data_IF_493507507818
#
_entry.id   IF_493507507818
#
_cell.length_a   1.000
_cell.length_b   1.000
_cell.length_c   1.000
_cell.angle_alpha   90.00
_cell.angle_beta   90.00
_cell.angle_gamma   90.00
#
_symmetry.space_group_name_H-M   'P 1'
#
loop_
_entity.id
_entity.type
_entity.pdbx_description
1 polymer ?
#
# COMPACT_ATOMS: atom_id res chain seq x y z
N UNK A 1 24.60 -16.66 -20.06
CA UNK A 1 24.73 -14.96 -19.63
C UNK A 1 25.51 -14.78 -18.36
N UNK A 2 26.57 -13.90 -17.98
CA UNK A 2 27.28 -13.71 -17.16
C UNK A 2 26.30 -13.13 -16.39
N UNK A 3 26.75 -13.42 -14.42
CA UNK A 3 25.61 -12.67 -13.75
C UNK A 3 25.47 -11.03 -13.75
N UNK A 4 26.77 -10.56 -13.97
CA UNK A 4 27.09 -8.83 -14.02
C UNK A 4 26.46 -8.33 -15.33
N UNK A 5 26.18 -9.60 -16.20
CA UNK A 5 25.34 -9.26 -17.41
C UNK A 5 23.75 -9.21 -17.18
N UNK A 6 22.93 -9.86 -16.68
CA UNK A 6 21.82 -9.96 -15.82
C UNK A 6 21.81 -9.21 -14.89
N UNK A 7 22.15 -8.93 -14.21
CA UNK A 7 21.70 -7.83 -13.24
C UNK A 7 21.80 -6.63 -13.75
N UNK A 8 22.92 -6.18 -15.10
CA UNK A 8 22.80 -5.00 -15.29
C UNK A 8 21.24 -4.89 -16.41
N UNK A 9 21.07 -5.77 -16.81
CA UNK A 9 20.46 -5.53 -17.91
C UNK A 9 18.80 -5.19 -17.50
N UNK A 10 18.87 -6.21 -16.04
CA UNK A 10 17.77 -5.97 -15.14
C UNK A 10 17.30 -4.93 -14.35
N UNK A 11 18.94 -3.64 -14.36
CA UNK A 11 18.77 -2.51 -13.69
C UNK A 11 18.34 -1.39 -14.49
N UNK A 12 18.69 -1.49 -15.82
CA UNK A 12 18.63 -0.46 -16.86
C UNK A 12 16.98 -1.10 -17.14
N UNK A 13 16.40 -1.77 -17.33
CA UNK A 13 14.60 -2.18 -17.58
C UNK A 13 14.09 -1.55 -16.53
N UNK A 14 14.55 -1.53 -15.06
CA UNK A 14 13.69 -1.50 -13.83
C UNK A 14 13.82 0.42 -13.70
N UNK A 15 15.19 0.43 -13.96
CA UNK A 15 14.99 2.30 -14.07
C UNK A 15 14.42 3.01 -15.08
N UNK A 16 14.40 2.24 -16.02
CA UNK A 16 13.55 2.88 -16.79
C UNK A 16 11.84 3.04 -16.99
N UNK A 17 11.36 2.01 -16.24
CA UNK A 17 10.01 1.57 -15.89
C UNK A 17 9.54 2.67 -15.26
N UNK A 18 10.59 2.67 -14.05
CA UNK A 18 10.35 3.54 -12.77
C UNK A 18 10.47 5.47 -13.68
N UNK A 19 11.07 5.53 -14.44
CA UNK A 19 11.55 6.74 -15.07
C UNK A 19 10.12 6.83 -15.60
N UNK A 20 9.48 5.78 -16.33
CA UNK A 20 7.90 6.12 -17.25
C UNK A 20 7.00 6.04 -16.03
N UNK A 21 6.64 5.55 -15.35
CA UNK A 21 5.65 5.26 -14.12
C UNK A 21 5.29 6.61 -13.07
N UNK A 22 6.62 7.68 -13.03
CA UNK A 22 6.77 8.60 -12.51
C UNK A 22 6.21 9.61 -13.34
N UNK A 23 6.90 9.92 -14.68
CA UNK A 23 6.14 10.54 -15.44
C UNK A 23 4.87 10.40 -15.92
N UNK A 24 4.47 9.38 -16.11
CA UNK A 24 2.75 9.27 -15.89
C UNK A 24 1.92 9.37 -15.00
N UNK A 25 3.19 9.52 -13.61
CA UNK A 25 2.30 9.72 -12.44
C UNK A 25 2.11 11.12 -12.05
N UNK A 26 3.00 12.02 -12.85
CA UNK A 26 3.38 13.49 -12.68
C UNK A 26 2.06 14.11 -13.91
N UNK A 27 1.67 13.13 -14.63
CA UNK A 27 0.85 13.69 -15.74
C UNK A 27 -0.45 13.64 -15.21
N UNK A 28 -0.87 12.14 -14.87
CA UNK A 28 -1.83 11.64 -14.21
C UNK A 28 -2.26 13.33 -12.87
N UNK A 29 -1.65 13.42 -12.10
CA UNK A 29 -1.17 14.76 -11.14
C UNK A 29 -1.92 15.71 -11.66
N UNK A 30 -1.48 16.17 -13.05
CA UNK A 30 -1.47 17.72 -13.97
C UNK A 30 -3.20 17.17 -14.30
N UNK A 31 -3.43 15.90 -14.63
CA UNK A 31 -4.96 16.16 -14.93
C UNK A 31 -5.71 16.02 -13.81
N UNK A 32 -5.40 15.43 -13.05
CA UNK A 32 -6.18 15.47 -11.53
C UNK A 32 -6.62 17.16 -10.76
N UNK A 33 -5.64 17.31 -10.71
CA UNK A 33 -5.44 19.04 -10.16
C UNK A 33 -6.42 19.89 -11.26
N UNK A 34 -6.58 19.56 -12.80
CA UNK A 34 -6.99 20.89 -13.37
C UNK A 34 -8.34 20.56 -13.79
N UNK A 35 -8.51 18.78 -13.84
CA UNK A 35 -10.35 18.40 -13.60
C UNK A 35 -10.78 18.50 -12.27
N UNK A 36 -10.44 18.64 -11.18
CA UNK A 36 -11.26 18.79 -9.33
C UNK A 36 -10.99 20.07 -9.03
N UNK A 37 -9.95 21.12 -9.76
CA UNK A 37 -10.05 22.03 -9.27
C UNK A 37 -9.30 22.12 -7.54
N UNK A 38 -9.29 23.15 -7.36
CA UNK A 38 -8.55 23.33 -5.66
C UNK A 38 -9.04 22.81 -4.84
N UNK A 39 -10.57 22.53 -5.16
CA UNK A 39 -11.43 22.42 -3.64
C UNK A 39 -11.62 20.71 -3.64
N UNK A 40 -11.99 20.00 -5.22
CA UNK A 40 -11.87 18.82 -5.17
C UNK A 40 -10.63 18.10 -4.95
N UNK A 41 -9.47 18.91 -5.45
CA UNK A 41 -8.09 18.23 -5.07
C UNK A 41 -7.79 18.44 -3.93
N UNK A 42 -8.27 19.30 -3.12
CA UNK A 42 -7.81 18.94 -1.33
C UNK A 42 -8.72 18.23 -0.78
N UNK A 43 -10.15 17.69 -1.21
CA UNK A 43 -11.37 16.50 -0.92
C UNK A 43 -10.35 15.55 -1.41
N UNK A 44 -9.26 15.18 -2.24
CA UNK A 44 -9.19 14.02 -2.95
C UNK A 44 -7.66 13.98 -2.14
N UNK A 45 -6.79 14.97 -1.79
CA UNK A 45 -5.70 14.94 -1.09
C UNK A 45 -5.77 14.14 0.75
N UNK A 46 -7.05 14.69 0.78
CA UNK A 46 -7.52 14.67 2.13
C UNK A 46 -7.74 12.96 2.70
N UNK A 47 -8.46 12.79 1.35
CA UNK A 47 -9.03 11.14 1.51
C UNK A 47 -7.46 10.21 1.03
N UNK A 48 -6.43 10.38 0.62
CA UNK A 48 -5.35 10.14 -0.36
C UNK A 48 -4.35 9.94 1.47
N UNK A 49 -4.12 10.84 2.07
CA UNK A 49 -2.84 10.76 3.12
C UNK A 49 -4.13 10.88 4.55
N UNK A 50 -5.22 10.29 4.73
CA UNK A 50 -5.98 9.41 5.38
C UNK A 50 -5.84 7.72 5.38
N UNK A 51 -5.69 7.65 4.18
CA UNK A 51 -6.14 6.01 2.85
C UNK A 51 -4.48 6.03 3.91
N UNK A 52 -3.42 6.79 3.23
CA UNK A 52 -2.29 6.27 3.51
C UNK A 52 -1.95 5.97 5.04
N UNK A 53 -2.30 6.81 5.80
CA UNK A 53 -2.11 6.93 7.30
C UNK A 53 -2.45 5.48 8.29
N UNK A 54 -3.33 5.23 7.80
CA UNK A 54 -3.91 3.67 7.93
C UNK A 54 -3.31 2.67 7.33
N UNK A 55 -3.17 3.22 6.17
CA UNK A 55 -2.41 1.50 5.29
C UNK A 55 -0.75 1.66 6.11
N UNK A 56 -0.17 2.67 6.68
CA UNK A 56 1.24 2.28 7.11
C UNK A 56 0.57 2.12 8.58
N UNK A 57 -0.12 1.88 9.36
CA UNK A 57 -0.06 1.38 10.39
C UNK A 57 -1.05 0.37 10.12
N UNK A 58 -1.60 -0.32 9.09
CA UNK A 58 -1.82 -1.43 8.92
C UNK A 58 -0.52 -2.83 8.58
N UNK A 59 0.45 -1.76 8.12
CA UNK A 59 1.59 -2.94 7.55
C UNK A 59 2.11 -3.04 9.07
N UNK A 60 2.31 -2.42 9.98
CA UNK A 60 2.65 -2.59 11.20
C UNK A 60 4.30 -3.15 11.03
N UNK A 61 5.12 -2.62 9.79
CA UNK A 61 6.62 -3.36 10.09
C UNK A 61 6.72 -4.88 9.84
N UNK A 62 5.46 -5.57 9.82
CA UNK A 62 5.28 -6.61 9.94
C UNK A 62 6.25 -7.75 8.88
N UNK A 63 6.31 -7.14 7.50
CA UNK A 63 7.72 -7.08 6.31
C UNK A 63 9.14 -7.76 6.86
N UNK A 64 9.38 -6.56 7.62
CA UNK A 64 10.66 -6.01 7.79
C UNK A 64 10.74 -7.64 9.53
N UNK A 65 10.23 -7.34 10.29
CA UNK A 65 10.16 -8.52 11.24
C UNK A 65 10.40 -10.44 10.59
N UNK A 66 9.62 -10.18 9.57
CA UNK A 66 9.31 -11.71 8.88
C UNK A 66 10.40 -11.87 8.40
N UNK A 67 11.25 -10.72 7.78
CA UNK A 67 12.60 -11.15 6.48
C UNK A 67 13.57 -11.20 7.62
N UNK A 68 13.73 -10.62 8.84
CA UNK A 68 14.74 -10.51 9.61
C UNK A 68 14.15 -11.86 10.21
N UNK A 69 13.71 -12.57 10.65
CA UNK A 69 13.36 -13.80 11.71
C UNK A 69 13.42 -15.17 10.78
N UNK A 70 13.31 -15.11 9.22
CA UNK A 70 13.52 -16.05 8.35
C UNK A 70 14.87 -16.08 7.96
N UNK A 71 15.45 -14.59 8.07
CA UNK A 71 16.92 -14.61 7.75
C UNK A 71 18.18 -15.72 8.90
N UNK A 72 17.26 -15.95 9.83
CA UNK A 72 18.06 -16.34 11.22
C UNK A 72 18.13 -17.88 10.71
N UNK A 73 19.39 -18.36 11.07
CA UNK A 73 19.84 -20.28 10.89
C UNK A 73 19.05 -21.10 11.45
N UNK A 74 18.34 -22.17 10.74
CA UNK A 74 17.44 -22.80 11.13
C UNK A 74 16.42 -22.22 11.60
N UNK A 75 15.63 -21.07 11.45
CA UNK A 75 14.22 -20.61 11.40
C UNK A 75 13.43 -21.20 10.44
N UNK A 76 12.59 -21.75 11.07
CA UNK A 76 11.10 -22.57 10.41
C UNK A 76 10.46 -21.02 9.54
N UNK A 77 10.72 -21.26 8.46
CA UNK A 77 10.10 -20.26 7.31
C UNK A 77 8.83 -20.28 7.26
N UNK A 78 7.99 -21.71 7.19
CA UNK A 78 6.62 -21.92 7.20
C UNK A 78 6.09 -21.77 8.21
N UNK A 79 6.19 -21.36 9.54
CA UNK A 79 5.29 -21.38 10.59
C UNK A 79 5.84 -19.79 10.99
N UNK A 80 6.77 -18.65 10.30
CA UNK A 80 7.02 -17.72 10.75
C UNK A 80 5.38 -17.01 9.85
N UNK A 81 5.94 -17.64 8.51
CA UNK A 81 5.37 -16.78 7.67
C UNK A 81 3.59 -16.84 7.59
N UNK A 82 3.43 -18.47 8.04
CA UNK A 82 1.89 -18.31 8.71
C UNK A 82 1.55 -17.17 9.39
N UNK A 83 2.25 -17.61 10.70
CA UNK A 83 2.08 -16.54 11.83
C UNK A 83 1.93 -14.90 11.32
N UNK A 84 3.05 -14.58 10.44
CA UNK A 84 3.30 -13.03 10.25
C UNK A 84 2.12 -12.69 9.41
N UNK A 85 1.55 -13.61 8.79
CA UNK A 85 0.30 -13.11 8.00
C UNK A 85 -1.02 -13.28 8.48
N UNK A 86 -1.23 -14.62 9.10
CA UNK A 86 -2.07 -14.24 10.21
C UNK A 86 -2.78 -12.64 10.87
N UNK A 87 -1.04 -12.18 11.80
CA UNK A 87 -1.45 -11.21 12.67
C UNK A 87 -1.53 -10.06 11.19
N UNK A 88 -0.90 -9.60 10.54
CA UNK A 88 -1.29 -9.33 8.86
C UNK A 88 -2.64 -9.11 8.92
N UNK A 89 -3.33 -10.11 8.59
CA UNK A 89 -4.85 -10.18 8.17
C UNK A 89 -5.32 -9.42 9.32
N UNK A 90 -4.99 -9.84 10.91
CA UNK A 90 -6.24 -9.48 11.44
C UNK A 90 -5.62 -7.87 12.27
N UNK A 91 -4.20 -7.52 11.79
CA UNK A 91 -4.04 -6.27 12.03
C UNK A 91 -4.63 -5.21 10.99
N UNK A 92 -4.79 -5.79 9.94
CA UNK A 92 -5.62 -4.83 8.82
C UNK A 92 -6.85 -4.90 9.00
N UNK A 93 -7.76 -5.83 9.21
CA UNK A 93 -8.73 -6.12 9.78
C UNK A 93 -9.16 -4.99 10.83
N UNK A 94 -8.50 -5.42 11.41
CA UNK A 94 -9.13 -3.93 13.20
C UNK A 94 -8.69 -2.74 12.09
N UNK A 95 -7.37 -1.99 11.76
CA UNK A 95 -7.47 -1.14 11.33
C UNK A 95 -8.01 -0.47 10.31
N UNK A 96 -8.28 -1.33 9.10
CA UNK A 96 -9.71 -0.78 8.52
C UNK A 96 -11.10 -0.71 8.88
N UNK A 97 -11.38 -1.52 10.15
CA UNK A 97 -12.14 -0.89 10.90
C UNK A 97 -12.49 0.17 11.75
N UNK A 98 -11.38 0.44 12.18
CA UNK A 98 -11.28 1.30 12.57
C UNK A 98 -11.17 2.88 12.04
N UNK A 99 -10.58 2.83 10.47
CA UNK A 99 -10.47 3.53 9.91
C UNK A 99 -12.01 4.18 9.09
N UNK A 100 -12.91 3.41 9.19
CA UNK A 100 -14.25 3.15 8.25
C UNK A 100 -15.12 3.95 9.75
N UNK A 101 -14.66 3.44 11.12
CA UNK A 101 -15.30 4.17 11.75
C UNK A 101 -15.11 5.48 12.54
N UNK A 102 -13.81 5.96 12.38
CA UNK A 102 -12.97 7.09 12.44
C UNK A 102 -13.53 8.36 11.38
N UNK A 103 -13.74 7.80 10.29
CA UNK A 103 -14.71 9.04 9.30
C UNK A 103 -15.64 9.50 10.49
N UNK A 104 -16.46 9.18 10.84
CA UNK A 104 -18.15 9.70 11.66
C UNK A 104 -17.45 10.23 12.33
N UNK A 105 -16.29 10.76 13.17
CA UNK A 105 -15.91 11.61 14.30
C UNK A 105 -15.35 12.55 13.43
N UNK A 106 -14.96 12.78 12.42
CA UNK A 106 -14.12 13.78 11.96
C UNK A 106 -14.91 15.03 11.25
N UNK A 107 -15.02 16.19 11.47
CA UNK A 107 -15.54 17.07 10.83
C UNK A 107 -15.25 17.37 9.01
N UNK A 108 -15.57 16.92 8.27
CA UNK A 108 -15.31 17.05 7.11
C UNK A 108 -16.49 16.70 6.33
N UNK A 109 -16.60 17.48 4.78
CA UNK A 109 -17.83 17.46 4.24
C UNK A 109 -18.34 16.20 3.27
N UNK A 110 -19.65 16.24 3.06
CA UNK A 110 -20.29 14.93 2.14
C UNK A 110 -19.10 14.27 1.50
N UNK A 111 -18.24 15.25 0.63
CA UNK A 111 -17.54 15.08 -0.93
C UNK A 111 -16.07 14.29 -0.11
N UNK A 112 -15.60 14.69 1.20
CA UNK A 112 -14.73 14.11 1.59
C UNK A 112 -15.29 13.40 2.66
N UNK A 113 -15.56 12.88 2.70
CA UNK A 113 -16.77 11.75 3.31
C UNK A 113 -16.28 10.48 2.42
N UNK A 114 -17.40 11.14 1.47
CA UNK A 114 -17.23 10.14 0.11
C UNK A 114 -16.32 9.48 -0.38
N UNK A 115 -15.39 10.57 -1.16
CA UNK A 115 -14.09 10.24 -0.59
C UNK A 115 -12.75 9.32 0.44
N UNK A 116 -12.78 9.46 1.39
CA UNK A 116 -12.53 8.65 2.43
C UNK A 116 -12.92 7.26 2.53
N UNK A 117 -14.17 7.33 2.56
CA UNK A 117 -14.98 5.76 2.05
C UNK A 117 -14.84 4.84 1.01
N UNK A 118 -14.63 5.22 0.14
CA UNK A 118 -14.44 5.00 -1.24
C UNK A 118 -12.62 4.40 -1.59
N UNK A 119 -11.96 5.30 -0.73
CA UNK A 119 -10.56 4.48 -0.38
C UNK A 119 -10.39 3.91 0.50
N UNK A 120 -11.29 3.71 1.61
CA UNK A 120 -11.23 2.55 2.55
C UNK A 120 -11.65 1.16 2.18
N UNK A 121 -12.64 1.71 1.17
CA UNK A 121 -13.25 0.44 0.63
C UNK A 121 -11.82 -0.24 -0.30
N UNK A 122 -11.20 0.73 -0.99
CA UNK A 122 -9.59 0.57 -2.09
C UNK A 122 -8.81 -0.12 -1.00
N UNK A 123 -8.53 -0.03 0.28
CA UNK A 123 -7.60 -0.52 1.23
C UNK A 123 -7.89 -2.25 1.54
N UNK A 124 -9.31 -1.96 1.52
CA UNK A 124 -9.43 -3.55 1.72
C UNK A 124 -9.34 -4.70 0.48
N UNK A 125 -9.66 -4.01 -0.23
CA UNK A 125 -9.35 -4.94 -1.47
C UNK A 125 -7.42 -5.20 -1.42
N UNK A 126 -6.49 -4.15 -1.85
CA UNK A 126 -5.49 -3.99 -1.93
C UNK A 126 -4.49 -4.92 -0.61
N UNK A 127 -5.29 -4.57 0.34
CA UNK A 127 -4.96 -5.36 1.50
C UNK A 127 -4.87 -7.04 1.43
N UNK A 128 -5.82 -7.61 0.71
CA UNK A 128 -6.28 -8.51 0.44
C UNK A 128 -5.77 -9.58 -0.92
N UNK A 129 -5.03 -8.42 -1.51
CA UNK A 129 -4.10 -8.89 -3.29
C UNK A 129 -3.06 -8.65 -2.55
N UNK A 130 -2.35 -8.50 -0.98
CA UNK A 130 -0.76 -8.65 -0.68
C UNK A 130 -0.90 -9.96 -0.03
N UNK A 131 -1.58 -10.38 0.41
CA UNK A 131 -1.83 -12.09 0.87
C UNK A 131 -1.80 -12.67 -0.28
N UNK A 132 -2.16 -12.58 -1.47
CA UNK A 132 -1.86 -13.46 -2.37
C UNK A 132 -0.50 -13.20 -3.15
N UNK A 133 0.02 -12.63 -2.95
CA UNK A 133 1.74 -12.31 -3.82
C UNK A 133 2.09 -12.57 -2.04
N UNK A 134 1.66 -13.06 -1.21
CA UNK A 134 2.88 -13.27 -0.23
C UNK A 134 2.49 -14.76 -0.72
N UNK A 135 1.62 -15.43 -1.10
CA UNK A 135 1.43 -17.14 -1.08
C UNK A 135 2.46 -17.81 -2.21
N UNK A 136 2.22 -16.70 -3.61
CA UNK A 136 2.32 -16.67 -4.60
C UNK A 136 4.13 -16.46 -4.91
N UNK A 137 4.96 -15.81 -4.22
CA UNK A 137 6.30 -15.59 -3.86
C UNK A 137 6.87 -16.48 -3.54
N UNK A 138 6.32 -18.14 -3.26
CA UNK A 138 6.98 -19.56 -3.25
C UNK A 138 7.80 -20.16 -4.75
#
# INVERSE_FOLDING_TARGET
>A
MPIGRKIAYNVVVNTGAKIASTALSLVGIGLLTRYLGQAGFGDYSVALTYFALFTALADFGLYQVMAREIGRRGADEDFIVRRVFALRLLISALVGLGALVSVWFLPYGEATRTAIVLMALAFFFSSGYGLFNGVFQK
#
